data_IF_033861839658
#
_entry.id   IF_033861839658
#
_cell.length_a   1.000
_cell.length_b   1.000
_cell.length_c   1.000
_cell.angle_alpha   90.00
_cell.angle_beta   90.00
_cell.angle_gamma   90.00
#
_symmetry.space_group_name_H-M   'P 1'
#
loop_
_entity.id
_entity.type
_entity.pdbx_description
1 polymer ?
#
# COMPACT_ATOMS: atom_id res chain seq x y z
N UNK A 1 -36.00 -17.10 64.80
CA UNK A 1 -36.32 -18.15 63.16
C UNK A 1 -36.02 -17.96 62.72
N UNK A 2 -34.84 -17.45 61.49
CA UNK A 2 -34.59 -16.66 60.23
C UNK A 2 -34.63 -18.29 59.22
N UNK A 3 -35.81 -18.15 58.44
CA UNK A 3 -35.67 -18.65 57.28
C UNK A 3 -34.92 -19.01 56.27
N UNK A 4 -33.89 -19.50 56.25
CA UNK A 4 -33.49 -19.89 55.06
C UNK A 4 -34.29 -20.30 53.92
N UNK A 5 -33.77 -18.83 53.09
CA UNK A 5 -33.94 -18.79 51.64
C UNK A 5 -33.25 -19.61 51.05
N UNK A 6 -33.74 -21.06 50.40
CA UNK A 6 -32.79 -21.79 49.48
C UNK A 6 -32.77 -21.27 48.11
N UNK A 7 -31.47 -20.90 47.82
CA UNK A 7 -31.13 -20.49 46.63
C UNK A 7 -31.81 -21.19 45.59
N UNK A 8 -32.53 -21.14 44.79
CA UNK A 8 -33.28 -22.03 43.51
C UNK A 8 -32.03 -22.12 42.85
N UNK A 9 -31.75 -23.88 42.94
CA UNK A 9 -30.79 -24.14 41.54
C UNK A 9 -31.13 -23.81 40.15
N UNK A 10 -30.13 -22.93 39.67
CA UNK A 10 -30.40 -22.93 37.74
C UNK A 10 -31.21 -23.86 37.82
N UNK A 11 -32.22 -23.12 36.94
CA UNK A 11 -32.98 -24.32 36.06
C UNK A 11 -32.38 -25.14 35.42
N UNK A 12 -31.80 -26.14 35.34
CA UNK A 12 -31.39 -26.90 34.24
C UNK A 12 -32.99 -27.09 32.80
N UNK A 13 -32.79 -26.69 31.98
CA UNK A 13 -33.26 -26.64 30.65
C UNK A 13 -32.62 -27.80 29.82
N UNK A 14 -33.49 -29.17 29.88
CA UNK A 14 -32.94 -30.08 29.26
C UNK A 14 -34.14 -30.58 27.43
N UNK A 15 -33.61 -30.53 26.43
CA UNK A 15 -33.85 -31.14 25.41
C UNK A 15 -33.56 -32.01 24.66
N UNK A 16 -33.89 -32.91 24.57
CA UNK A 16 -33.98 -34.69 23.56
C UNK A 16 -34.49 -34.45 22.39
N UNK A 17 -33.66 -34.78 21.05
CA UNK A 17 -33.84 -35.02 19.99
C UNK A 17 -34.48 -36.70 20.09
N UNK A 18 -34.95 -37.01 18.16
CA UNK A 18 -35.08 -38.08 17.71
C UNK A 18 -34.46 -38.71 16.75
N UNK A 19 -35.00 -39.40 16.01
CA UNK A 19 -34.03 -40.15 14.65
C UNK A 19 -33.80 -39.34 13.41
N UNK A 20 -34.80 -38.03 13.90
CA UNK A 20 -35.46 -37.45 12.48
C UNK A 20 -34.16 -36.01 12.06
N UNK A 21 -33.80 -35.18 11.62
CA UNK A 21 -33.33 -33.95 11.65
C UNK A 21 -34.28 -33.31 12.75
N UNK A 22 -33.58 -32.49 13.42
CA UNK A 22 -34.20 -31.50 14.50
C UNK A 22 -33.30 -30.74 15.07
N UNK A 23 -34.18 -29.37 14.97
CA UNK A 23 -33.76 -27.96 15.16
C UNK A 23 -33.78 -27.78 16.89
N UNK A 24 -33.00 -27.79 17.60
CA UNK A 24 -33.14 -27.58 19.52
C UNK A 24 -32.94 -26.28 19.57
N UNK A 25 -33.89 -25.66 19.92
CA UNK A 25 -33.22 -23.50 20.10
C UNK A 25 -32.70 -24.16 21.74
N UNK A 26 -31.47 -23.32 22.32
CA UNK A 26 -31.57 -23.38 23.60
C UNK A 26 -31.98 -21.78 24.21
N UNK A 27 -32.64 -22.19 25.49
CA UNK A 27 -33.18 -20.79 26.25
C UNK A 27 -32.27 -20.67 27.29
N UNK A 28 -32.12 -19.62 27.51
CA UNK A 28 -31.40 -18.62 28.88
C UNK A 28 -31.39 -20.29 29.84
N UNK A 29 -30.30 -20.00 30.50
CA UNK A 29 -30.09 -20.68 31.51
C UNK A 29 -28.65 -21.98 31.28
N UNK A 30 -28.79 -23.56 32.12
CA UNK A 30 -27.65 -24.03 31.71
C UNK A 30 -28.38 -25.16 31.06
N UNK A 31 -28.33 -25.42 29.64
CA UNK A 31 -28.79 -26.53 29.21
C UNK A 31 -28.45 -27.75 29.12
N UNK A 32 -28.37 -29.33 28.82
CA UNK A 32 -27.90 -30.23 27.95
C UNK A 32 -29.10 -30.63 27.02
N UNK A 33 -28.32 -30.32 26.62
CA UNK A 33 -29.21 -31.10 24.99
C UNK A 33 -28.41 -31.92 24.26
N UNK A 34 -29.49 -32.89 23.60
CA UNK A 34 -28.92 -33.71 22.97
C UNK A 34 -29.72 -34.01 21.78
N UNK A 35 -29.01 -33.90 20.64
CA UNK A 35 -29.79 -33.96 18.96
C UNK A 35 -30.34 -35.27 18.96
N UNK A 36 -30.19 -36.36 19.51
CA UNK A 36 -30.25 -37.98 19.22
C UNK A 36 -29.67 -38.83 18.25
N UNK A 37 -29.99 -39.02 17.02
CA UNK A 37 -29.59 -39.84 15.79
C UNK A 37 -30.54 -38.83 14.81
N UNK A 38 -29.72 -38.59 13.51
CA UNK A 38 -29.61 -38.12 12.58
C UNK A 38 -28.79 -36.76 12.17
N UNK A 39 -29.38 -35.77 11.71
CA UNK A 39 -28.43 -34.53 11.64
C UNK A 39 -29.18 -33.30 12.21
N UNK A 40 -28.55 -32.89 13.14
CA UNK A 40 -29.53 -32.29 13.99
C UNK A 40 -28.61 -30.92 14.46
N UNK A 41 -29.41 -29.59 14.52
CA UNK A 41 -29.05 -28.11 14.76
C UNK A 41 -29.37 -28.07 16.14
N UNK A 42 -28.29 -27.32 17.38
CA UNK A 42 -28.39 -26.50 18.07
C UNK A 42 -28.26 -25.34 17.85
N UNK A 43 -29.52 -24.43 18.60
CA UNK A 43 -29.60 -23.09 17.98
C UNK A 43 -29.95 -22.28 19.02
N UNK A 44 -29.34 -21.16 18.73
CA UNK A 44 -28.92 -19.95 19.45
C UNK A 44 -29.87 -18.66 19.33
N UNK A 45 -30.67 -18.71 18.44
CA UNK A 45 -30.89 -17.63 16.92
C UNK A 45 -31.59 -16.70 18.23
N UNK A 46 -32.39 -17.24 19.88
CA UNK A 46 -32.75 -16.42 20.79
C UNK A 46 -32.14 -15.65 21.91
N UNK A 47 -30.65 -16.03 21.76
CA UNK A 47 -29.67 -15.27 22.63
C UNK A 47 -29.89 -14.05 22.67
N UNK A 48 -29.82 -13.04 23.89
CA UNK A 48 -30.02 -11.98 23.81
C UNK A 48 -28.69 -10.99 23.23
N UNK A 49 -27.12 -11.96 23.19
CA UNK A 49 -25.97 -11.47 23.29
C UNK A 49 -25.39 -12.66 22.04
N UNK A 50 -24.11 -12.34 22.01
CA UNK A 50 -23.58 -13.21 21.10
C UNK A 50 -22.98 -14.37 21.89
N UNK A 51 -23.43 -15.67 21.58
CA UNK A 51 -22.69 -16.86 21.57
C UNK A 51 -21.58 -17.36 20.96
N UNK A 52 -20.53 -18.26 22.49
CA UNK A 52 -19.41 -18.63 21.86
C UNK A 52 -19.80 -20.20 22.02
N UNK A 53 -19.53 -20.83 21.27
CA UNK A 53 -20.33 -22.66 21.06
C UNK A 53 -19.41 -23.45 20.12
N UNK A 54 -19.14 -24.80 20.38
CA UNK A 54 -18.11 -25.44 20.00
C UNK A 54 -19.28 -27.16 19.99
N UNK A 55 -19.31 -27.45 18.72
CA UNK A 55 -19.58 -29.02 18.46
C UNK A 55 -18.41 -29.88 18.96
N UNK A 56 -16.99 -29.63 19.15
CA UNK A 56 -16.14 -30.58 19.96
C UNK A 56 -16.08 -30.88 20.94
N UNK A 57 -16.47 -30.16 21.89
CA UNK A 57 -16.83 -30.01 23.35
C UNK A 57 -17.63 -31.02 23.95
N UNK A 58 -17.71 -32.23 24.21
CA UNK A 58 -18.54 -33.32 25.10
C UNK A 58 -19.23 -32.81 26.60
N UNK A 59 -18.47 -31.79 27.01
CA UNK A 59 -18.95 -31.00 28.36
C UNK A 59 -19.21 -30.02 28.43
N UNK A 60 -19.55 -29.74 29.89
CA UNK A 60 -20.37 -27.92 29.80
C UNK A 60 -19.69 -27.01 29.49
N UNK A 61 -19.99 -26.24 28.40
CA UNK A 61 -19.17 -25.01 28.14
C UNK A 61 -19.98 -23.80 28.26
N UNK A 62 -19.14 -22.79 28.59
CA UNK A 62 -19.69 -21.42 29.14
C UNK A 62 -20.35 -20.66 27.23
N UNK A 63 -21.67 -20.52 27.17
CA UNK A 63 -21.68 -19.97 25.55
C UNK A 63 -21.99 -18.48 25.71
N UNK A 64 -21.70 -17.96 27.23
CA UNK A 64 -21.68 -16.58 26.88
C UNK A 64 -23.94 -16.27 26.92
N UNK A 65 -24.19 -15.63 25.79
CA UNK A 65 -25.43 -15.17 25.93
C UNK A 65 -26.47 -16.42 26.16
N UNK A 66 -25.70 -17.44 26.46
CA UNK A 66 -27.14 -18.76 26.71
C UNK A 66 -26.51 -19.43 27.97
N UNK A 67 -25.83 -19.12 28.94
CA UNK A 67 -25.24 -19.73 30.18
C UNK A 67 -24.27 -20.69 30.04
N UNK A 68 -24.77 -21.61 30.70
CA UNK A 68 -23.83 -22.94 30.43
C UNK A 68 -24.69 -24.20 30.03
N UNK A 69 -24.41 -24.59 28.87
CA UNK A 69 -24.80 -25.52 27.74
C UNK A 69 -23.75 -27.19 27.88
N UNK A 70 -24.52 -28.25 27.95
CA UNK A 70 -23.52 -29.23 27.12
C UNK A 70 -24.71 -29.75 25.86
N UNK A 71 -23.60 -29.90 24.74
CA UNK A 71 -23.83 -30.15 23.91
C UNK A 71 -23.74 -31.82 23.24
N UNK A 72 -24.85 -32.48 23.23
CA UNK A 72 -24.72 -34.30 22.65
C UNK A 72 -25.04 -34.19 21.60
N UNK A 73 -24.70 -35.28 20.51
CA UNK A 73 -24.90 -35.39 19.24
C UNK A 73 -25.90 -34.31 18.31
N UNK A 74 -24.75 -33.04 18.39
CA UNK A 74 -25.43 -32.23 16.88
C UNK A 74 -24.20 -31.96 16.03
N UNK A 75 -24.60 -31.68 14.65
CA UNK A 75 -23.85 -31.78 13.76
C UNK A 75 -24.08 -30.59 12.98
N UNK A 76 -25.00 -29.03 13.45
CA UNK A 76 -24.95 -28.28 13.07
C UNK A 76 -25.01 -27.22 14.08
N UNK A 77 -24.71 -25.81 13.71
CA UNK A 77 -24.92 -24.85 14.86
C UNK A 77 -25.61 -23.63 13.96
N UNK A 78 -26.51 -22.71 15.05
CA UNK A 78 -27.19 -21.51 14.47
C UNK A 78 -26.47 -20.72 15.61
N UNK A 79 -25.93 -19.80 15.08
CA UNK A 79 -25.77 -18.29 16.28
C UNK A 79 -26.67 -17.35 16.67
N UNK A 80 -26.59 -16.86 17.10
CA UNK A 80 -27.99 -15.62 17.52
C UNK A 80 -27.83 -14.25 16.53
N UNK A 81 -28.28 -13.05 16.77
CA UNK A 81 -28.48 -11.39 15.75
C UNK A 81 -27.06 -10.55 16.33
N UNK A 82 -26.53 -11.51 17.15
CA UNK A 82 -24.81 -10.68 17.34
C UNK A 82 -23.59 -11.27 16.99
N UNK A 83 -22.58 -11.08 17.41
CA UNK A 83 -21.23 -11.61 17.02
C UNK A 83 -21.15 -12.80 18.03
N UNK A 84 -21.33 -13.32 17.05
CA UNK A 84 -20.92 -15.32 17.88
C UNK A 84 -19.12 -15.71 17.19
N UNK A 85 -19.39 -16.77 17.95
CA UNK A 85 -17.98 -17.82 17.90
C UNK A 85 -18.25 -19.39 17.58
N UNK A 86 -18.70 -19.72 16.39
CA UNK A 86 -19.07 -20.89 16.25
C UNK A 86 -17.96 -22.07 15.74
N UNK A 87 -17.83 -23.42 16.17
CA UNK A 87 -16.77 -24.21 16.32
C UNK A 87 -17.21 -25.26 15.70
N UNK A 88 -17.32 -25.58 14.30
CA UNK A 88 -17.37 -27.16 14.03
C UNK A 88 -16.57 -28.26 14.68
N UNK A 89 -17.28 -29.48 14.45
CA UNK A 89 -16.76 -30.82 15.21
C UNK A 89 -15.19 -30.81 14.48
N UNK A 90 -13.96 -31.42 14.62
CA UNK A 90 -13.13 -32.11 13.67
C UNK A 90 -13.77 -33.16 13.23
N UNK A 91 -13.24 -33.44 11.78
CA UNK A 91 -12.73 -34.16 11.01
C UNK A 91 -14.48 -34.95 10.58
N UNK A 92 -15.88 -34.07 11.22
CA UNK A 92 -17.44 -34.11 10.76
C UNK A 92 -17.64 -32.91 10.37
N UNK A 93 -18.58 -33.29 8.74
CA UNK A 93 -19.00 -32.27 8.16
C UNK A 93 -20.30 -31.68 9.14
N UNK A 94 -20.04 -29.96 9.21
CA UNK A 94 -20.97 -29.27 10.13
C UNK A 94 -21.80 -27.79 9.16
N UNK A 95 -22.88 -27.30 9.49
CA UNK A 95 -23.38 -26.49 9.30
C UNK A 95 -23.41 -25.39 10.32
N UNK A 96 -22.35 -24.09 9.77
CA UNK A 96 -22.36 -23.31 11.02
C UNK A 96 -23.48 -21.99 10.33
N UNK A 97 -24.08 -21.48 10.98
CA UNK A 97 -24.78 -20.33 10.77
C UNK A 97 -24.75 -19.28 11.46
N UNK A 98 -24.09 -18.41 10.95
CA UNK A 98 -23.77 -17.09 12.41
C UNK A 98 -25.41 -16.19 12.57
N UNK A 99 -25.68 -15.65 11.29
CA UNK A 99 -27.17 -14.41 11.43
C UNK A 99 -26.67 -13.22 10.97
N UNK A 100 -26.50 -12.31 12.08
CA UNK A 100 -26.67 -11.08 11.90
C UNK A 100 -25.37 -10.67 12.89
N UNK A 101 -24.69 -9.60 13.02
CA UNK A 101 -23.43 -9.41 13.89
C UNK A 101 -22.26 -10.07 13.05
N UNK A 102 -20.73 -9.61 13.69
CA UNK A 102 -19.92 -9.93 12.68
C UNK A 102 -18.80 -11.45 13.73
N UNK A 103 -19.81 -12.79 12.93
CA UNK A 103 -19.10 -13.64 13.62
C UNK A 103 -18.17 -14.15 12.85
N UNK A 104 -17.29 -15.48 14.09
CA UNK A 104 -16.37 -16.08 13.59
C UNK A 104 -16.22 -17.11 14.05
N UNK A 105 -16.15 -17.90 12.76
CA UNK A 105 -16.22 -19.63 12.68
C UNK A 105 -14.86 -20.44 12.58
N UNK A 106 -14.57 -21.27 13.28
CA UNK A 106 -13.43 -22.46 13.43
C UNK A 106 -13.93 -23.43 12.54
N UNK A 107 -13.32 -23.76 11.54
CA UNK A 107 -13.67 -24.27 9.88
C UNK A 107 -12.40 -26.03 10.76
N UNK A 108 -13.11 -27.02 10.42
CA UNK A 108 -12.27 -28.08 11.20
C UNK A 108 -12.27 -29.66 10.30
N UNK A 109 -13.14 -29.48 9.41
CA UNK A 109 -13.50 -30.78 8.02
C UNK A 109 -14.06 -29.80 6.70
N UNK A 110 -13.61 -30.58 5.76
CA UNK A 110 -13.62 -30.29 4.45
C UNK A 110 -15.07 -29.77 3.95
N UNK A 111 -15.67 -30.60 4.44
CA UNK A 111 -17.41 -30.39 4.42
C UNK A 111 -18.02 -29.57 4.90
N UNK A 112 -17.42 -29.19 5.90
CA UNK A 112 -17.85 -27.62 6.65
C UNK A 112 -18.76 -27.00 5.27
N UNK A 113 -19.32 -26.22 6.11
CA UNK A 113 -20.54 -25.02 5.39
C UNK A 113 -20.72 -24.05 6.37
N UNK A 114 -19.93 -22.79 5.58
CA UNK A 114 -20.61 -21.66 6.67
C UNK A 114 -22.12 -21.11 5.88
N UNK A 115 -22.72 -20.29 6.81
CA UNK A 115 -24.07 -19.56 5.80
C UNK A 115 -23.98 -18.67 6.43
N UNK A 116 -23.95 -17.63 5.91
CA UNK A 116 -24.25 -15.84 6.24
C UNK A 116 -25.43 -15.18 5.35
N UNK A 117 -25.89 -14.53 6.16
CA UNK A 117 -27.06 -13.32 5.22
C UNK A 117 -26.30 -11.91 4.87
N UNK A 118 -27.09 -11.64 3.78
CA UNK A 118 -26.19 -10.70 2.88
C UNK A 118 -26.51 -9.23 4.13
N UNK A 119 -25.42 -8.58 4.20
CA UNK A 119 -25.14 -7.22 5.39
C UNK A 119 -25.52 -8.30 6.48
N UNK A 120 -25.19 -9.30 6.79
CA UNK A 120 -24.89 -9.92 8.61
C UNK A 120 -24.15 -8.86 8.99
N UNK A 121 -22.24 -8.91 8.51
CA UNK A 121 -21.59 -7.81 9.15
C UNK A 121 -20.78 -8.04 8.47
N UNK A 122 -19.08 -8.20 9.47
CA UNK A 122 -18.04 -8.35 8.77
C UNK A 122 -17.42 -10.17 9.31
N UNK A 123 -17.21 -11.32 8.89
CA UNK A 123 -17.68 -12.57 8.95
C UNK A 123 -15.88 -12.66 9.04
N UNK A 124 -15.73 -13.84 9.81
CA UNK A 124 -14.64 -14.27 9.71
C UNK A 124 -14.22 -15.77 9.86
N UNK A 125 -13.56 -16.25 9.06
CA UNK A 125 -13.37 -18.23 9.25
C UNK A 125 -12.09 -17.85 9.59
N UNK A 126 -11.74 -19.11 10.42
CA UNK A 126 -10.52 -19.62 11.19
C UNK A 126 -10.28 -21.46 10.43
N UNK A 127 -9.78 -21.56 9.20
CA UNK A 127 -9.24 -22.85 8.54
C UNK A 127 -8.20 -23.79 8.91
N UNK A 128 -8.60 -24.63 9.71
CA UNK A 128 -7.72 -25.69 9.75
C UNK A 128 -7.33 -26.60 8.58
N UNK A 129 -8.21 -26.82 7.35
CA UNK A 129 -8.44 -27.44 6.22
C UNK A 129 -8.39 -26.44 4.78
N UNK A 130 -8.02 -26.89 3.62
CA UNK A 130 -8.20 -25.67 2.44
C UNK A 130 -9.66 -25.97 2.48
N UNK A 131 -10.16 -24.43 2.50
CA UNK A 131 -11.47 -23.99 2.38
C UNK A 131 -11.78 -22.83 1.59
N UNK A 132 -12.84 -22.94 0.90
CA UNK A 132 -13.65 -21.71 0.30
C UNK A 132 -14.62 -20.78 0.97
N UNK A 133 -14.52 -19.54 1.09
CA UNK A 133 -15.32 -18.93 1.52
C UNK A 133 -16.89 -19.27 1.12
N UNK A 134 -17.75 -18.68 1.64
CA UNK A 134 -19.32 -19.01 1.07
C UNK A 134 -19.80 -17.45 1.11
N UNK A 135 -20.67 -17.29 0.15
CA UNK A 135 -21.49 -16.02 0.42
C UNK A 135 -21.63 -14.75 1.26
N UNK A 136 -21.41 -13.78 1.32
CA UNK A 136 -21.05 -12.96 2.38
C UNK A 136 -20.24 -13.22 3.33
N UNK A 137 -18.99 -13.56 3.42
CA UNK A 137 -18.38 -13.86 4.10
C UNK A 137 -16.53 -13.17 4.09
N UNK A 138 -16.21 -12.01 4.66
CA UNK A 138 -14.98 -11.64 3.91
C UNK A 138 -13.42 -11.94 4.38
N UNK A 139 -13.66 -12.41 5.73
CA UNK A 139 -12.29 -13.02 6.10
C UNK A 139 -11.56 -14.02 6.14
N UNK A 140 -10.78 -14.93 5.38
CA UNK A 140 -10.66 -16.32 5.83
C UNK A 140 -8.58 -15.72 6.70
N UNK A 141 -8.53 -16.99 7.54
CA UNK A 141 -7.25 -17.27 8.13
C UNK A 141 -6.78 -18.86 7.94
N UNK A 142 -6.19 -19.19 7.44
CA UNK A 142 -5.15 -20.58 7.35
C UNK A 142 -4.99 -20.61 8.40
N UNK A 143 -5.23 -21.80 9.58
CA UNK A 143 -4.00 -22.24 10.49
C UNK A 143 -3.30 -23.01 10.81
N UNK A 144 -2.86 -23.78 11.74
CA UNK A 144 -1.88 -24.79 11.59
C UNK A 144 -0.42 -24.96 10.37
N UNK A 145 0.03 -25.69 10.42
CA UNK A 145 1.03 -26.17 9.49
C UNK A 145 0.90 -26.76 8.28
N UNK A 146 -0.07 -27.20 7.87
CA UNK A 146 -0.25 -28.30 6.75
C UNK A 146 -0.39 -27.06 5.61
N UNK A 147 0.32 -27.82 4.43
CA UNK A 147 0.03 -27.10 3.05
C UNK A 147 -1.47 -26.96 2.73
N UNK A 148 -2.19 -25.63 2.79
CA UNK A 148 -3.77 -25.76 3.15
C UNK A 148 -3.90 -24.76 2.07
N UNK A 149 -5.09 -24.61 1.72
CA UNK A 149 -5.43 -23.29 0.30
C UNK A 149 -6.51 -22.17 0.83
N UNK A 150 -6.35 -21.35 0.47
CA UNK A 150 -7.13 -20.51 0.78
C UNK A 150 -8.16 -19.97 -0.19
N UNK A 151 -9.75 -20.21 -0.67
CA UNK A 151 -9.99 -19.39 -1.50
C UNK A 151 -10.81 -18.32 -1.14
N UNK A 152 -11.60 -17.11 -1.57
CA UNK A 152 -12.60 -16.00 -1.20
C UNK A 152 -13.70 -16.45 -2.06
N UNK A 153 -14.30 -14.97 -2.57
CA UNK A 153 -15.84 -15.55 -3.03
C UNK A 153 -15.88 -14.10 -3.89
N UNK A 154 -17.02 -13.28 -4.65
CA UNK A 154 -16.80 -12.02 -5.05
C UNK A 154 -17.20 -11.15 -4.32
N UNK A 155 -16.61 -10.69 -2.74
CA UNK A 155 -16.71 -9.96 -1.91
C UNK A 155 -14.90 -9.45 -1.97
N UNK A 156 -15.16 -8.05 -1.67
CA UNK A 156 -13.77 -7.54 -1.03
C UNK A 156 -12.98 -8.67 0.08
N UNK A 157 -12.60 -9.77 -0.11
CA UNK A 157 -11.89 -10.70 1.47
C UNK A 157 -10.59 -10.35 1.28
N UNK A 158 -10.24 -10.38 2.28
CA UNK A 158 -8.85 -10.78 3.30
C UNK A 158 -8.51 -12.08 3.43
N UNK A 159 -7.38 -12.44 2.88
CA UNK A 159 -7.05 -13.83 3.07
C UNK A 159 -5.28 -14.23 3.67
N UNK A 160 -5.55 -14.44 4.81
CA UNK A 160 -3.77 -14.75 5.39
C UNK A 160 -3.83 -16.54 5.67
N UNK A 161 -2.11 -16.69 5.18
CA UNK A 161 -1.70 -17.71 5.15
C UNK A 161 -1.80 -18.33 6.34
N UNK A 162 -0.90 -19.71 6.28
CA UNK A 162 -0.55 -20.25 7.83
C UNK A 162 1.02 -20.50 7.48
N UNK A 163 1.50 -21.31 8.39
CA UNK A 163 3.12 -21.24 8.04
C UNK A 163 3.57 -22.39 7.05
N UNK A 164 2.48 -23.16 6.37
CA UNK A 164 2.88 -23.91 5.46
C UNK A 164 2.78 -23.25 4.11
N UNK A 165 3.03 -24.22 3.12
CA UNK A 165 3.04 -23.37 1.47
C UNK A 165 1.27 -23.40 1.07
N UNK A 166 1.02 -22.40 1.19
CA UNK A 166 -0.31 -21.60 0.51
C UNK A 166 -0.13 -21.13 -0.89
N UNK A 167 -1.06 -21.65 -1.80
CA UNK A 167 -1.91 -21.16 -2.37
C UNK A 167 -3.47 -20.42 -2.25
N UNK A 168 -3.47 -19.31 -2.10
CA UNK A 168 -4.44 -18.20 -1.96
C UNK A 168 -4.89 -17.36 -3.38
N UNK A 169 -6.26 -17.77 -3.59
CA UNK A 169 -7.17 -17.32 -4.56
C UNK A 169 -8.26 -15.79 -3.51
N UNK A 170 -8.89 -14.99 -4.56
CA UNK A 170 -9.40 -13.63 -3.80
C UNK A 170 -10.98 -14.53 -4.16
N UNK A 171 -10.69 -13.98 -5.93
CA UNK A 171 -11.85 -14.64 -6.54
C UNK A 171 -12.36 -13.39 -7.38
N UNK A 172 -13.32 -12.53 -7.41
CA UNK A 172 -13.72 -11.03 -7.93
C UNK A 172 -13.65 -9.99 -6.40
N UNK A 173 -13.63 -9.12 -6.77
CA UNK A 173 -13.73 -8.12 -5.87
C UNK A 173 -12.04 -7.75 -5.46
N UNK A 174 -11.97 -6.37 -5.22
CA UNK A 174 -10.50 -5.83 -4.36
C UNK A 174 -9.99 -6.86 -3.62
N UNK A 175 -9.39 -8.06 -3.86
CA UNK A 175 -9.00 -9.01 -2.47
C UNK A 175 -7.57 -8.22 -2.08
N UNK A 176 -7.62 -8.57 -0.39
CA UNK A 176 -6.25 -8.10 0.12
C UNK A 176 -5.45 -10.39 1.00
N UNK A 177 -4.33 -9.73 0.61
CA UNK A 177 -3.34 -11.20 0.86
C UNK A 177 -2.54 -10.85 1.49
N UNK A 178 -2.08 -11.31 2.69
CA UNK A 178 -1.51 -11.23 3.85
C UNK A 178 -0.21 -12.78 3.91
N UNK A 179 0.56 -12.24 3.17
CA UNK A 179 1.91 -13.54 2.88
C UNK A 179 2.97 -13.24 3.85
N UNK A 180 3.33 -14.30 4.67
CA UNK A 180 4.74 -14.55 5.55
C UNK A 180 5.45 -15.53 5.40
N UNK A 181 5.08 -16.36 4.00
CA UNK A 181 6.14 -17.53 3.72
C UNK A 181 5.96 -16.99 2.36
N UNK A 182 7.48 -17.18 2.01
CA UNK A 182 7.73 -16.85 0.65
C UNK A 182 8.18 -18.11 -0.30
N UNK A 183 7.14 -18.90 0.03
CA UNK A 183 6.99 -20.21 -0.72
C UNK A 183 5.12 -19.98 -1.05
N UNK A 184 4.47 -19.10 -0.55
CA UNK A 184 3.02 -19.05 -0.74
C UNK A 184 2.73 -17.78 -2.58
N UNK A 185 1.77 -18.86 -2.67
CA UNK A 185 1.08 -17.87 -3.78
C UNK A 185 -0.01 -17.18 -4.04
N UNK A 186 0.06 -16.10 -5.03
CA UNK A 186 -1.47 -15.80 -5.00
C UNK A 186 -1.96 -15.63 -6.10
N UNK A 187 -3.46 -16.20 -6.14
CA UNK A 187 -3.37 -16.75 -8.03
C UNK A 187 -4.86 -15.93 -8.11
N UNK A 188 -5.01 -14.79 -9.06
CA UNK A 188 -5.74 -14.13 -9.67
C UNK A 188 -6.31 -14.16 -11.04
N UNK A 189 -7.42 -14.17 -11.14
CA UNK A 189 -7.82 -13.90 -12.62
C UNK A 189 -8.19 -12.65 -12.97
N UNK A 190 -7.94 -12.56 -14.29
CA UNK A 190 -8.22 -11.17 -15.28
C UNK A 190 -9.19 -10.51 -15.20
N UNK A 191 -9.42 -9.39 -14.74
CA UNK A 191 -10.12 -8.24 -14.06
C UNK A 191 -11.49 -8.98 -13.12
N UNK A 192 -10.75 -9.50 -11.90
CA UNK A 192 -11.04 -9.69 -10.87
C UNK A 192 -11.42 -8.98 -10.08
N UNK A 193 -10.81 -7.96 -10.29
CA UNK A 193 -10.46 -6.42 -9.46
C UNK A 193 -9.47 -5.70 -9.33
N UNK A 194 -8.77 -5.31 -7.97
CA UNK A 194 -7.61 -5.11 -7.81
C UNK A 194 -7.15 -5.35 -6.46
N UNK A 195 -6.24 -6.01 -6.71
CA UNK A 195 -5.65 -6.63 -5.74
C UNK A 195 -4.49 -6.43 -5.07
N UNK A 196 -3.99 -6.46 -3.67
CA UNK A 196 -3.04 -5.58 -2.67
C UNK A 196 -2.78 -6.97 -1.97
N UNK A 197 -1.39 -7.42 -2.07
CA UNK A 197 -0.94 -8.20 -1.27
C UNK A 197 -0.28 -7.51 -0.18
N UNK A 198 -0.25 -7.81 1.13
CA UNK A 198 0.95 -7.52 2.42
C UNK A 198 1.96 -8.25 2.44
N UNK A 199 2.97 -8.22 2.18
CA UNK A 199 4.72 -8.80 2.22
C UNK A 199 5.01 -8.70 3.52
N UNK A 200 5.53 -9.68 4.33
CA UNK A 200 6.79 -9.66 5.58
C UNK A 200 7.98 -9.96 4.86
N UNK A 201 7.59 -10.69 3.59
CA UNK A 201 8.89 -11.50 3.09
C UNK A 201 9.16 -11.31 2.03
N UNK A 202 10.28 -11.20 1.12
CA UNK A 202 10.54 -11.02 -0.27
C UNK A 202 9.10 -11.78 -0.79
N UNK A 203 9.14 -10.71 -2.33
CA UNK A 203 7.37 -11.16 -2.82
C UNK A 203 7.90 -10.98 -3.99
N UNK A 204 7.22 -11.72 -5.17
CA UNK A 204 6.81 -11.43 -6.56
C UNK A 204 5.82 -11.89 -6.67
N UNK A 205 5.00 -10.37 -7.35
CA UNK A 205 3.24 -10.52 -8.13
C UNK A 205 2.89 -11.84 -8.83
N UNK A 206 2.61 -11.92 -8.65
CA UNK A 206 1.74 -13.62 -9.55
C UNK A 206 1.18 -12.52 -10.96
N UNK A 207 0.37 -13.21 -11.93
CA UNK A 207 -0.31 -12.30 -12.85
C UNK A 207 -1.49 -11.98 -12.18
N UNK A 208 -1.76 -10.94 -13.10
CA UNK A 208 -3.32 -10.31 -12.86
C UNK A 208 -3.13 -9.66 -11.49
N UNK A 209 -2.73 -9.44 -10.32
CA UNK A 209 -2.22 -8.56 -9.47
C UNK A 209 -1.48 -7.25 -9.41
N UNK A 210 -2.40 -6.39 -9.00
CA UNK A 210 -1.79 -5.04 -9.08
C UNK A 210 -0.63 -4.35 -8.25
N UNK A 211 -1.14 -4.38 -7.01
CA UNK A 211 -0.26 -3.92 -5.39
C UNK A 211 0.04 -5.02 -4.78
N UNK A 212 1.88 -4.17 -4.49
CA UNK A 212 2.50 -4.60 -3.59
C UNK A 212 2.91 -4.16 -2.04
N UNK A 213 2.72 -4.30 -1.03
CA UNK A 213 3.32 -3.69 0.09
C UNK A 213 4.16 -4.19 1.12
N UNK A 214 5.46 -4.11 0.91
CA UNK A 214 6.05 -4.59 2.10
C UNK A 214 6.07 -4.41 3.48
N UNK A 215 6.01 -5.38 4.08
CA UNK A 215 5.74 -4.98 5.70
C UNK A 215 6.91 -5.13 6.78
N UNK A 216 7.07 -4.26 7.78
CA UNK A 216 8.28 -4.13 8.47
C UNK A 216 9.46 -3.41 8.36
N UNK A 217 10.36 -3.97 8.75
CA UNK A 217 11.57 -2.94 8.56
C UNK A 217 12.41 -4.00 7.69
N UNK A 218 12.77 -5.05 7.53
CA UNK A 218 13.66 -6.14 7.30
C UNK A 218 13.98 -5.31 5.61
N UNK A 219 15.32 -5.91 4.80
CA UNK A 219 15.22 -5.40 3.69
C UNK A 219 15.01 -6.72 3.06
N UNK A 220 14.28 -6.21 2.17
CA UNK A 220 13.56 -7.59 1.41
C UNK A 220 12.87 -6.80 -0.07
N UNK A 221 12.60 -7.65 -0.93
CA UNK A 221 11.95 -7.02 -2.27
C UNK A 221 10.88 -7.63 -2.64
N UNK A 222 10.38 -6.39 -3.31
CA UNK A 222 9.11 -5.82 -4.30
C UNK A 222 9.23 -6.35 -5.42
N UNK A 223 8.78 -7.43 -6.12
CA UNK A 223 8.92 -7.89 -7.40
C UNK A 223 7.27 -7.71 -8.16
N UNK A 224 7.01 -6.63 -9.05
CA UNK A 224 6.13 -6.66 -10.07
C UNK A 224 5.97 -7.53 -11.03
N UNK A 225 4.80 -7.67 -11.86
CA UNK A 225 4.60 -8.34 -12.92
C UNK A 225 4.52 -7.68 -14.38
N UNK A 226 4.13 -7.65 -15.31
CA UNK A 226 3.88 -7.20 -16.72
C UNK A 226 3.05 -5.88 -16.95
N UNK A 227 1.75 -5.70 -15.47
CA UNK A 227 1.27 -4.82 -15.41
C UNK A 227 1.43 -3.66 -14.85
N UNK A 228 0.53 -2.18 -14.98
CA UNK A 228 1.13 -1.16 -14.02
C UNK A 228 0.85 -1.56 -12.73
N UNK A 229 1.74 -1.59 -11.66
CA UNK A 229 1.98 -2.14 -10.33
C UNK A 229 1.92 -1.23 -9.71
N UNK A 230 1.57 -0.87 -8.06
CA UNK A 230 1.94 -0.08 -7.45
C UNK A 230 3.01 -1.18 -6.35
N UNK A 231 4.07 -0.37 -6.18
CA UNK A 231 5.04 -1.24 -5.42
C UNK A 231 5.50 -0.15 -4.00
N UNK A 232 5.20 -0.80 -2.96
CA UNK A 232 5.65 0.31 -1.47
C UNK A 232 6.44 -0.28 -1.17
N UNK A 233 7.75 -0.12 -0.87
CA UNK A 233 9.15 -0.88 -0.30
C UNK A 233 8.90 -0.96 1.33
N UNK A 234 8.15 -0.09 1.78
CA UNK A 234 7.77 0.16 3.49
C UNK A 234 9.13 0.78 3.86
N UNK A 235 9.33 0.64 5.30
CA UNK A 235 10.47 1.06 6.25
C UNK A 235 11.54 0.38 5.89
N UNK A 236 11.76 -0.76 5.09
CA UNK A 236 13.30 -1.29 5.51
C UNK A 236 14.24 -0.83 4.52
N UNK A 237 15.36 -1.74 4.20
CA UNK A 237 16.18 -0.90 2.57
C UNK A 237 15.31 -1.75 1.60
N UNK A 238 14.95 -1.41 1.02
CA UNK A 238 14.20 -2.52 0.20
C UNK A 238 14.66 -2.67 -1.45
N UNK A 239 14.52 -3.66 -2.33
CA UNK A 239 14.40 -3.48 -3.92
C UNK A 239 13.49 -3.35 -3.89
N UNK A 240 12.68 -2.79 -5.54
CA UNK A 240 11.33 -2.59 -5.77
C UNK A 240 12.09 -2.78 -7.54
N UNK A 241 11.09 -3.96 -7.67
CA UNK A 241 11.53 -3.96 -9.24
C UNK A 241 10.23 -3.69 -9.83
N UNK A 242 9.57 -3.15 -11.02
CA UNK A 242 8.67 -3.27 -11.46
C UNK A 242 8.48 -4.07 -12.86
N UNK A 243 9.30 -4.10 -13.94
CA UNK A 243 9.50 -4.96 -15.31
C UNK A 243 8.57 -4.57 -15.90
N UNK A 244 7.54 -4.29 -16.31
CA UNK A 244 7.23 -3.12 -17.40
C UNK A 244 5.77 -3.22 -17.08
N UNK A 245 4.80 -1.55 -18.61
CA UNK A 245 3.60 -1.41 -17.71
C UNK A 245 4.38 -0.07 -17.37
N UNK A 246 3.52 0.53 -16.59
CA UNK A 246 3.65 1.95 -16.07
C UNK A 246 3.74 1.96 -14.51
N UNK A 247 4.81 1.41 -13.67
CA UNK A 247 4.95 1.33 -12.49
C UNK A 247 4.58 2.61 -11.71
N UNK A 248 4.30 2.19 -10.34
CA UNK A 248 4.37 3.09 -9.47
C UNK A 248 5.26 2.92 -8.61
N UNK A 249 6.52 3.58 -7.70
CA UNK A 249 6.87 3.06 -6.42
C UNK A 249 7.32 3.96 -5.36
N UNK A 250 6.93 3.65 -4.15
CA UNK A 250 6.85 4.75 -2.95
C UNK A 250 8.15 4.16 -2.39
N UNK A 251 8.97 4.87 -2.09
CA UNK A 251 10.49 4.84 -1.44
C UNK A 251 10.44 5.57 -0.59
N UNK A 252 9.99 5.14 0.82
CA UNK A 252 10.13 5.80 2.39
C UNK A 252 11.68 5.69 3.11
N UNK A 253 12.70 4.97 2.26
CA UNK A 253 14.11 4.79 2.93
C UNK A 253 15.28 5.50 1.36
N UNK A 254 15.91 6.14 2.45
CA UNK A 254 16.88 6.66 1.25
C UNK A 254 17.91 5.89 0.34
N UNK A 255 17.99 4.46 0.73
CA UNK A 255 18.60 3.14 0.34
C UNK A 255 18.00 2.65 -0.35
N UNK A 256 16.47 2.99 -0.52
CA UNK A 256 15.88 2.23 -1.48
C UNK A 256 16.33 1.86 -3.04
N UNK A 257 16.24 0.62 -3.58
CA UNK A 257 16.64 0.46 -4.97
C UNK A 257 15.74 0.02 -5.55
N UNK A 258 14.98 1.08 -6.91
CA UNK A 258 13.81 1.00 -8.04
C UNK A 258 14.72 0.05 -8.89
N UNK A 259 14.20 -0.72 -9.60
CA UNK A 259 15.12 -1.53 -10.42
C UNK A 259 13.73 -1.60 -11.77
N UNK A 260 14.18 -1.13 -13.00
CA UNK A 260 13.49 -1.16 -13.95
C UNK A 260 13.95 -2.15 -15.12
N UNK A 261 12.96 -2.62 -15.47
CA UNK A 261 13.70 -3.46 -17.49
C UNK A 261 12.87 -2.77 -18.42
N UNK A 262 13.87 -3.16 -19.33
CA UNK A 262 14.01 -2.40 -20.69
C UNK A 262 12.68 -2.19 -21.38
N UNK A 263 11.33 -2.53 -20.95
CA UNK A 263 10.27 -2.94 -21.53
C UNK A 263 9.20 -2.32 -21.40
N UNK A 264 8.83 -1.03 -21.32
CA UNK A 264 8.21 0.52 -21.77
C UNK A 264 7.31 0.16 -20.59
N UNK A 265 7.49 1.72 -20.16
CA UNK A 265 6.54 1.77 -19.37
C UNK A 265 6.19 3.69 -19.40
N UNK A 266 5.88 4.08 -18.50
CA UNK A 266 6.06 5.62 -17.52
C UNK A 266 5.75 5.45 -16.17
N UNK A 267 7.08 5.30 -15.92
CA UNK A 267 7.27 4.83 -14.45
C UNK A 267 7.49 5.95 -13.24
N UNK A 268 6.84 5.99 -12.33
CA UNK A 268 7.06 6.65 -11.23
C UNK A 268 7.38 7.02 -10.05
N UNK A 269 8.35 7.07 -9.44
CA UNK A 269 8.80 7.24 -8.09
C UNK A 269 8.38 8.45 -7.35
N UNK A 270 7.27 8.01 -6.05
CA UNK A 270 7.02 9.06 -4.77
C UNK A 270 7.78 8.51 -3.98
N UNK A 271 8.83 9.67 -3.92
CA UNK A 271 9.62 9.79 -2.51
C UNK A 271 9.61 10.61 -1.43
N UNK A 272 8.88 9.91 -0.24
CA UNK A 272 9.03 10.25 1.24
C UNK A 272 10.02 11.14 1.45
N UNK A 273 11.07 10.46 1.37
CA UNK A 273 12.91 11.24 1.86
C UNK A 273 13.76 11.53 0.34
N UNK A 274 14.66 12.27 0.97
CA UNK A 274 15.53 12.41 -0.14
C UNK A 274 16.30 11.15 -0.80
N UNK A 275 16.13 11.98 -2.42
CA UNK A 275 15.96 10.32 -3.17
C UNK A 275 17.08 10.90 -4.32
N UNK A 276 17.55 9.73 -5.35
CA UNK A 276 18.14 10.43 -6.35
C UNK A 276 17.96 9.02 -7.07
N UNK A 277 17.66 9.50 -8.41
CA UNK A 277 17.57 8.19 -9.20
C UNK A 277 19.26 7.17 -9.86
N UNK A 278 19.63 6.26 -9.85
CA UNK A 278 20.75 5.42 -10.39
C UNK A 278 20.72 5.74 -11.95
N UNK A 279 21.85 5.96 -11.85
CA UNK A 279 22.55 5.23 -13.69
C UNK A 279 22.11 4.60 -14.75
N UNK A 280 21.05 4.87 -15.23
CA UNK A 280 20.57 3.54 -16.26
C UNK A 280 18.68 3.40 -15.75
N UNK A 281 18.46 4.20 -14.80
CA UNK A 281 17.66 3.97 -14.54
C UNK A 281 16.14 4.83 -15.34
N UNK A 282 15.43 3.86 -15.67
CA UNK A 282 14.12 4.50 -16.99
C UNK A 282 13.12 5.01 -16.34
N UNK A 283 13.55 5.77 -15.32
CA UNK A 283 12.26 6.58 -14.41
C UNK A 283 11.84 7.89 -15.41
N UNK A 284 10.62 7.96 -15.58
CA UNK A 284 10.13 9.46 -16.35
C UNK A 284 9.51 10.71 -15.06
N UNK A 285 8.85 9.75 -14.19
CA UNK A 285 8.60 10.84 -13.03
C UNK A 285 9.38 10.50 -11.62
N UNK A 286 9.81 11.99 -11.18
CA UNK A 286 10.00 11.66 -9.68
C UNK A 286 9.45 12.36 -8.78
N UNK A 287 8.73 12.36 -8.13
CA UNK A 287 7.75 12.56 -7.08
C UNK A 287 7.92 13.08 -5.66
N UNK A 288 7.82 14.49 -4.72
CA UNK A 288 7.72 14.45 -3.49
C UNK A 288 6.88 13.62 -3.13
N UNK A 289 6.22 12.83 -2.31
CA UNK A 289 4.97 11.92 -1.54
C UNK A 289 4.22 13.22 -0.81
N UNK A 290 2.65 13.05 -0.93
CA UNK A 290 2.08 14.06 0.24
C UNK A 290 2.93 14.18 1.56
N UNK A 291 2.84 15.15 2.14
CA UNK A 291 3.17 15.12 3.96
C UNK A 291 4.31 15.02 4.12
N UNK A 292 5.71 14.63 3.28
CA UNK A 292 7.22 14.96 3.13
C UNK A 292 7.18 16.69 3.16
N UNK A 293 8.59 16.96 3.35
CA UNK A 293 8.54 18.54 3.24
C UNK A 293 10.23 18.35 2.84
N UNK A 294 10.94 19.57 2.29
CA UNK A 294 12.19 19.56 2.19
C UNK A 294 12.86 18.55 1.65
N UNK A 295 12.40 18.00 0.82
CA UNK A 295 13.16 16.92 0.09
C UNK A 295 14.32 17.32 -0.89
N UNK A 296 15.61 16.40 -1.19
CA UNK A 296 16.21 16.52 -2.27
C UNK A 296 16.22 15.33 -3.27
N UNK A 297 15.41 15.91 -4.54
CA UNK A 297 15.41 14.99 -5.41
C UNK A 297 16.05 15.06 -6.77
N UNK A 298 16.62 14.56 -6.96
CA UNK A 298 17.96 14.12 -8.08
C UNK A 298 17.47 13.04 -8.88
N UNK A 299 17.51 13.52 -10.73
CA UNK A 299 17.06 12.74 -11.57
C UNK A 299 18.32 12.09 -11.87
N UNK A 300 18.64 11.76 -13.20
CA UNK A 300 19.81 11.04 -13.56
C UNK A 300 20.52 11.20 -15.32
N UNK A 301 20.31 10.29 -15.89
CA UNK A 301 21.16 10.75 -17.39
C UNK A 301 19.78 11.22 -18.42
N UNK A 302 18.96 10.75 -17.73
CA UNK A 302 17.82 10.64 -18.76
C UNK A 302 16.81 11.96 -18.52
N UNK A 303 15.81 12.13 -19.21
CA UNK A 303 14.96 13.64 -19.21
C UNK A 303 13.95 12.89 -18.20
N UNK A 304 14.37 13.30 -16.98
CA UNK A 304 13.20 13.55 -16.05
C UNK A 304 11.79 14.47 -15.60
N UNK A 305 10.96 14.55 -15.84
CA UNK A 305 9.91 15.41 -14.53
C UNK A 305 9.90 15.17 -13.15
N UNK A 306 10.62 15.85 -12.54
CA UNK A 306 10.82 16.10 -11.33
C UNK A 306 9.97 17.18 -10.53
N UNK A 307 8.70 16.56 -9.38
CA UNK A 307 8.60 17.44 -9.03
C UNK A 307 8.30 17.50 -7.44
N UNK A 308 8.41 18.55 -7.01
CA UNK A 308 8.55 18.65 -5.29
C UNK A 308 7.37 18.35 -4.78
N UNK A 309 6.76 19.07 -3.74
CA UNK A 309 5.81 18.97 -3.08
C UNK A 309 5.58 20.31 -1.99
N UNK A 310 5.55 19.97 -1.13
CA UNK A 310 5.55 21.32 -0.26
C UNK A 310 6.47 21.42 0.92
N UNK A 311 7.06 22.58 0.90
CA UNK A 311 8.17 22.61 1.85
C UNK A 311 8.95 23.63 0.90
N UNK A 312 10.53 23.12 1.27
CA UNK A 312 12.06 24.30 0.69
C UNK A 312 12.32 22.78 0.04
N UNK A 313 12.34 22.52 -1.48
CA UNK A 313 12.68 21.17 -1.73
C UNK A 313 13.94 21.73 -2.74
N UNK A 314 14.76 20.62 -3.09
CA UNK A 314 16.06 20.92 -3.72
C UNK A 314 16.22 19.85 -5.15
N UNK A 315 15.53 20.22 -6.17
CA UNK A 315 15.10 19.84 -7.61
C UNK A 315 16.87 19.93 -7.90
N UNK A 316 17.43 18.57 -8.86
CA UNK A 316 18.63 18.32 -9.37
C UNK A 316 17.87 17.46 -10.69
N UNK A 317 18.14 18.39 -12.38
CA UNK A 317 17.44 17.17 -12.85
C UNK A 317 18.79 16.33 -13.64
N UNK A 318 19.98 16.54 -13.25
CA UNK A 318 20.87 15.34 -13.59
C UNK A 318 21.51 15.89 -15.14
N UNK A 319 21.57 15.14 -15.85
CA UNK A 319 21.60 15.38 -17.74
C UNK A 319 20.77 14.69 -18.34
N UNK A 320 20.16 15.38 -19.34
CA UNK A 320 18.91 15.56 -19.97
C UNK A 320 18.45 16.99 -20.26
N UNK A 321 17.13 16.82 -20.89
CA UNK A 321 16.26 18.25 -21.19
C UNK A 321 14.86 17.82 -19.99
N UNK A 322 15.30 18.29 -18.56
CA UNK A 322 14.58 18.00 -17.38
C UNK A 322 13.13 18.71 -17.64
N UNK A 323 12.35 18.13 -16.91
CA UNK A 323 11.01 19.40 -16.39
C UNK A 323 10.93 19.20 -14.76
N UNK A 324 11.56 20.22 -14.34
CA UNK A 324 10.95 20.56 -12.86
C UNK A 324 10.28 21.57 -12.28
N UNK A 325 9.32 21.37 -11.32
CA UNK A 325 8.30 21.92 -10.58
C UNK A 325 8.12 21.58 -9.32
N UNK A 326 8.77 22.90 -8.49
CA UNK A 326 9.01 22.67 -7.24
C UNK A 326 8.31 22.53 -6.58
N UNK A 327 6.90 23.23 -6.97
CA UNK A 327 5.42 23.16 -5.92
C UNK A 327 5.44 24.38 -5.03
N UNK A 328 5.24 24.35 -3.22
CA UNK A 328 4.95 25.06 -3.17
C UNK A 328 5.84 25.32 -1.68
N UNK A 329 6.88 26.58 -1.73
CA UNK A 329 7.64 27.12 -0.71
C UNK A 329 8.70 27.51 -1.82
N UNK A 330 10.26 27.33 -0.66
CA UNK A 330 11.13 28.27 -1.39
C UNK A 330 12.00 27.43 -1.91
N UNK A 331 11.92 26.69 -2.84
CA UNK A 331 12.25 25.60 -3.43
C UNK A 331 13.74 26.12 -4.31
N UNK A 332 15.00 25.19 -4.56
CA UNK A 332 15.80 24.97 -5.36
C UNK A 332 16.23 24.41 -6.43
N UNK A 333 16.73 24.94 -7.43
CA UNK A 333 17.02 24.67 -8.63
C UNK A 333 18.25 24.23 -9.05
N UNK A 334 18.91 23.07 -9.43
CA UNK A 334 19.98 23.13 -9.41
C UNK A 334 21.21 22.82 -10.92
N UNK A 335 21.78 23.06 -11.17
CA UNK A 335 22.54 23.28 -12.41
C UNK A 335 23.81 22.73 -12.10
N UNK A 336 24.22 21.88 -11.75
CA UNK A 336 25.37 21.17 -11.30
C UNK A 336 26.29 20.03 -12.64
N UNK A 337 25.81 19.80 -14.04
CA UNK A 337 26.57 18.93 -15.04
C UNK A 337 26.81 19.98 -16.08
N UNK A 338 27.20 19.45 -17.28
CA UNK A 338 28.09 19.93 -17.88
C UNK A 338 27.12 20.63 -19.08
N UNK A 339 27.06 21.47 -19.52
CA UNK A 339 25.98 22.65 -20.11
C UNK A 339 25.83 21.87 -21.67
N UNK A 340 24.51 21.66 -22.45
CA UNK A 340 24.73 21.69 -23.69
C UNK A 340 23.53 21.66 -24.36
N UNK A 341 23.30 22.95 -25.48
CA UNK A 341 22.18 23.35 -25.75
C UNK A 341 21.43 22.79 -26.18
N UNK A 342 21.91 21.41 -26.90
CA UNK A 342 20.47 20.24 -27.15
C UNK A 342 20.38 19.39 -26.70
N UNK A 343 20.91 18.88 -25.70
CA UNK A 343 20.38 18.16 -25.04
C UNK A 343 20.67 18.02 -23.47
N UNK A 344 20.84 19.16 -23.05
CA UNK A 344 21.02 19.21 -21.42
C UNK A 344 20.51 20.45 -21.30
N UNK A 345 19.07 20.93 -21.67
CA UNK A 345 18.11 22.24 -21.35
C UNK A 345 16.64 21.83 -20.55
N UNK A 346 16.80 22.47 -19.25
CA UNK A 346 16.07 22.11 -17.92
C UNK A 346 14.61 23.06 -18.27
N UNK A 347 13.63 22.75 -17.98
CA UNK A 347 12.23 23.63 -17.99
C UNK A 347 11.95 23.83 -16.22
N UNK A 348 11.96 24.94 -15.95
CA UNK A 348 11.62 25.11 -14.42
C UNK A 348 9.79 25.69 -15.15
N UNK A 349 9.50 24.98 -14.45
CA UNK A 349 7.70 25.12 -14.62
C UNK A 349 6.56 26.13 -13.95
N UNK A 350 6.99 26.44 -12.74
CA UNK A 350 6.36 27.47 -11.55
C UNK A 350 7.46 28.01 -10.92
N UNK A 351 8.57 28.53 -11.24
CA UNK A 351 9.50 29.45 -10.62
C UNK A 351 9.28 30.66 -10.09
N UNK A 352 8.97 30.55 -8.63
CA UNK A 352 8.57 32.04 -7.71
C UNK A 352 9.28 32.64 -7.48
N UNK A 353 9.77 34.04 -7.67
CA UNK A 353 10.74 35.04 -8.06
C UNK A 353 10.50 35.48 -6.43
N UNK A 354 11.78 35.50 -5.83
CA UNK A 354 11.91 36.02 -4.22
C UNK A 354 11.79 34.94 -3.23
N UNK A 355 11.14 33.56 -3.67
CA UNK A 355 11.06 32.21 -2.87
C UNK A 355 12.33 31.51 -3.48
N UNK A 356 12.13 31.25 -4.68
CA UNK A 356 12.73 30.30 -5.12
C UNK A 356 14.09 30.63 -5.64
N UNK A 357 15.27 29.74 -5.89
CA UNK A 357 16.69 29.31 -6.23
C UNK A 357 17.02 28.68 -7.02
N UNK A 358 17.64 29.71 -8.04
CA UNK A 358 18.45 28.92 -9.40
C UNK A 358 19.95 28.59 -8.52
N UNK A 359 20.44 27.83 -8.37
CA UNK A 359 21.61 27.42 -8.07
C UNK A 359 22.84 26.92 -9.11
N UNK A 360 23.72 27.55 -9.34
CA UNK A 360 24.54 27.28 -10.29
C UNK A 360 26.06 27.02 -9.67
N UNK A 361 26.54 25.75 -10.20
CA UNK A 361 27.48 25.61 -9.60
C UNK A 361 28.97 25.72 -10.08
N UNK A 362 29.69 26.18 -9.28
CA UNK A 362 31.29 27.00 -10.09
C UNK A 362 31.79 26.30 -10.74
N UNK A 363 32.12 24.97 -10.70
CA UNK A 363 32.97 24.00 -11.71
C UNK A 363 32.47 24.34 -13.45
N UNK A 364 31.46 24.19 -13.25
CA UNK A 364 30.36 25.01 -15.03
C UNK A 364 30.52 26.32 -15.19
N UNK A 365 29.98 26.91 -14.26
CA UNK A 365 29.84 28.50 -14.43
C UNK A 365 31.36 29.26 -14.18
N UNK A 366 32.01 28.87 -14.60
CA UNK A 366 33.37 28.86 -14.31
C UNK A 366 33.46 30.90 -14.05
N UNK A 367 33.30 31.74 -14.77
CA UNK A 367 33.28 33.01 -15.36
C UNK A 367 32.53 33.78 -13.98
N UNK A 368 31.96 33.07 -13.33
CA UNK A 368 30.93 33.47 -11.73
C UNK A 368 31.61 33.33 -10.65
N UNK A 369 33.21 32.92 -10.72
CA UNK A 369 34.76 33.19 -9.66
C UNK A 369 34.35 31.76 -8.79
N UNK A 370 35.22 31.51 -7.55
CA UNK A 370 35.42 30.64 -6.72
C UNK A 370 34.52 30.72 -6.04
N UNK A 371 33.89 31.69 -5.42
CA UNK A 371 33.09 31.67 -4.01
C UNK A 371 32.18 31.10 -4.25
N UNK A 372 31.55 30.55 -2.81
CA UNK A 372 30.57 29.12 -3.24
C UNK A 372 29.33 30.08 -1.89
N UNK A 373 28.34 29.25 -2.26
CA UNK A 373 27.13 29.79 -1.14
C UNK A 373 27.17 31.24 -1.12
N UNK A 374 27.46 31.98 -2.15
CA UNK A 374 26.77 33.44 -2.57
C UNK A 374 25.89 33.79 -3.43
N UNK A 375 24.99 34.82 -3.44
CA UNK A 375 24.06 35.43 -4.26
C UNK A 375 24.79 35.99 -5.28
N UNK A 376 24.42 35.77 -6.75
CA UNK A 376 24.86 36.32 -8.29
C UNK A 376 25.30 37.61 -7.62
N UNK A 377 26.26 38.22 -8.10
CA UNK A 377 26.44 39.80 -8.27
C UNK A 377 25.95 40.34 -9.21
N UNK A 378 25.19 41.05 -8.83
CA UNK A 378 24.02 42.16 -9.65
C UNK A 378 24.74 42.41 -11.29
N UNK A 379 25.76 42.24 -11.30
CA UNK A 379 26.57 42.84 -12.45
C UNK A 379 26.68 41.62 -13.04
N UNK A 380 26.61 40.47 -12.70
CA UNK A 380 26.69 39.33 -13.37
C UNK A 380 25.47 38.87 -13.94
N UNK A 381 24.37 39.55 -14.20
CA UNK A 381 22.93 39.24 -14.61
C UNK A 381 22.66 40.27 -15.54
N UNK A 382 21.69 39.75 -16.59
CA UNK A 382 20.92 40.74 -17.95
C UNK A 382 19.60 40.10 -18.08
N UNK A 383 19.06 40.82 -18.08
CA UNK A 383 17.58 40.54 -18.87
C UNK A 383 17.74 40.74 -20.41
N UNK A 384 17.63 40.15 -21.37
CA UNK A 384 18.32 40.43 -22.49
C UNK A 384 17.98 39.23 -23.48
N UNK A 385 18.62 39.68 -24.45
CA UNK A 385 19.01 38.19 -26.26
C UNK A 385 20.31 38.06 -25.64
N UNK A 386 20.99 39.02 -24.98
CA UNK A 386 22.39 38.60 -25.32
C UNK A 386 23.17 39.39 -24.17
N UNK A 387 24.55 39.22 -23.33
CA UNK A 387 25.15 40.38 -22.60
C UNK A 387 25.13 41.45 -23.31
N UNK A 388 25.06 42.04 -22.45
CA UNK A 388 25.18 44.05 -22.02
C UNK A 388 26.34 44.09 -22.61
N UNK A 389 27.31 44.37 -21.13
CA UNK A 389 28.77 44.34 -20.78
C UNK A 389 29.45 43.16 -20.33
N UNK A 390 30.86 43.09 -20.56
CA UNK A 390 31.63 42.45 -19.98
C UNK A 390 31.41 41.65 -18.74
N UNK A 391 30.82 41.85 -18.06
CA UNK A 391 30.57 40.99 -16.86
C UNK A 391 29.19 40.25 -16.86
N UNK A 392 28.47 40.72 -17.63
CA UNK A 392 27.24 39.52 -17.65
C UNK A 392 26.92 38.28 -18.38
N UNK A 393 27.32 37.39 -17.20
CA UNK A 393 27.34 35.95 -17.50
C UNK A 393 26.09 35.33 -17.67
N UNK A 394 25.48 35.51 -17.02
CA UNK A 394 23.86 34.91 -16.32
C UNK A 394 22.75 35.88 -17.80
N UNK A 395 22.23 35.26 -18.31
CA UNK A 395 21.34 36.13 -19.44
C UNK A 395 19.62 35.68 -19.67
N UNK A 396 18.63 36.45 -19.28
CA UNK A 396 17.72 35.68 -19.36
C UNK A 396 16.80 36.56 -20.12
N UNK A 397 16.20 35.92 -20.87
CA UNK A 397 15.36 36.50 -22.86
C UNK A 397 13.70 36.62 -22.17
N UNK A 398 12.96 37.43 -21.60
CA UNK A 398 12.02 37.58 -20.73
C UNK A 398 11.03 37.21 -22.11
N UNK A 399 11.01 37.22 -23.34
CA UNK A 399 10.18 37.02 -24.40
C UNK A 399 10.05 35.58 -24.46
N UNK A 400 11.34 34.60 -24.71
CA UNK A 400 11.19 33.04 -24.82
C UNK A 400 11.36 32.55 -23.30
N UNK A 401 11.97 33.06 -22.30
CA UNK A 401 11.96 32.50 -21.19
C UNK A 401 13.43 31.66 -21.33
N UNK A 402 14.26 32.03 -21.98
CA UNK A 402 15.89 31.17 -21.72
C UNK A 402 16.19 31.61 -21.01
N UNK A 403 17.17 31.07 -20.07
CA UNK A 403 18.36 31.19 -19.51
C UNK A 403 19.69 30.61 -20.04
N UNK A 404 20.36 31.37 -19.86
CA UNK A 404 21.82 31.36 -21.10
C UNK A 404 23.07 31.79 -20.02
N UNK A 405 24.56 31.02 -20.55
CA UNK A 405 25.14 31.73 -19.76
C UNK A 405 26.41 31.73 -20.75
N UNK A 406 27.09 33.22 -20.79
CA UNK A 406 28.05 33.55 -21.29
C UNK A 406 29.31 33.35 -20.67
N UNK A 407 30.53 32.73 -21.29
CA UNK A 407 31.24 32.82 -20.45
C UNK A 407 32.43 33.66 -20.65
N UNK A 408 32.07 34.73 -21.52
CA UNK A 408 33.08 35.57 -22.13
C UNK A 408 32.93 36.87 -21.71
N UNK A 409 30.88 37.06 -21.47
CA UNK A 409 30.25 38.03 -20.59
C UNK A 409 30.13 39.27 -22.06
N UNK A 410 30.65 39.00 -22.95
CA UNK A 410 30.92 40.19 -23.67
C UNK A 410 29.55 40.10 -24.96
N UNK A 411 28.86 39.15 -24.77
CA UNK A 411 27.79 38.74 -26.02
C UNK A 411 28.46 38.76 -27.17
N UNK A 412 30.00 38.37 -27.49
CA UNK A 412 31.09 38.24 -28.56
C UNK A 412 31.11 36.66 -28.85
N UNK A 413 30.85 36.16 -28.30
CA UNK A 413 30.89 34.36 -28.30
C UNK A 413 29.38 34.30 -28.29
N UNK A 414 28.84 33.15 -28.87
CA UNK A 414 27.24 32.69 -28.49
C UNK A 414 27.00 32.02 -27.09
N UNK A 415 26.41 32.81 -25.83
CA UNK A 415 25.53 32.25 -24.75
C UNK A 415 25.47 30.64 -25.04
N UNK A 416 25.38 30.17 -24.45
CA UNK A 416 24.88 28.99 -24.15
C UNK A 416 23.47 28.53 -23.42
N UNK A 417 22.45 28.40 -23.81
CA UNK A 417 21.41 27.94 -23.58
C UNK A 417 21.46 26.80 -22.27
N UNK A 418 21.16 27.21 -20.97
CA UNK A 418 20.83 25.77 -20.38
C UNK A 418 19.36 25.87 -19.47
N UNK A 419 19.00 26.57 -19.47
CA UNK A 419 17.21 26.24 -18.84
C UNK A 419 16.10 27.16 -19.73
N UNK A 420 15.03 26.89 -19.61
CA UNK A 420 13.45 27.31 -19.86
C UNK A 420 12.87 27.74 -18.15
N UNK A 421 13.23 29.29 -18.39
CA UNK A 421 11.74 29.35 -17.44
C UNK A 421 10.45 30.06 -17.95
N UNK A 422 9.42 30.38 -17.14
CA UNK A 422 8.22 31.03 -17.44
C UNK A 422 8.38 32.32 -18.44
N UNK A 423 7.98 32.41 -19.51
CA UNK A 423 8.29 34.22 -20.21
C UNK A 423 7.29 34.84 -19.32
N UNK A 424 8.36 36.48 -19.40
CA UNK A 424 7.52 37.45 -19.11
C UNK A 424 8.10 37.42 -17.68
N UNK A 425 9.12 37.26 -17.10
CA UNK A 425 9.62 37.39 -15.65
C UNK A 425 10.72 38.80 -15.79
N UNK A 426 9.84 40.01 -16.36
CA UNK A 426 11.02 41.10 -16.66
C UNK A 426 11.31 41.63 -15.24
N UNK A 427 10.94 40.82 -13.93
CA UNK A 427 11.73 41.57 -12.63
C UNK A 427 12.21 40.72 -12.02
N UNK A 428 12.91 39.22 -12.60
CA UNK A 428 14.15 38.42 -12.27
C UNK A 428 15.14 39.00 -12.24
N UNK A 429 15.70 38.86 -10.85
CA UNK A 429 17.13 39.50 -10.14
C UNK A 429 18.25 38.31 -10.02
N UNK A 430 19.33 39.34 -10.09
CA UNK A 430 20.50 38.47 -9.40
C UNK A 430 20.91 37.88 -8.24
N UNK A 431 19.40 38.43 -7.11
CA UNK A 431 18.73 37.79 -5.89
C UNK A 431 18.54 36.30 -6.16
N UNK A 432 17.60 35.91 -6.99
CA UNK A 432 17.22 34.75 -7.89
C UNK A 432 18.35 33.53 -7.71
N UNK A 433 19.54 34.12 -8.04
CA UNK A 433 20.64 33.40 -8.06
C UNK A 433 21.42 32.95 -6.92
N UNK A 434 21.82 31.61 -7.07
CA UNK A 434 22.87 31.31 -5.51
C UNK A 434 24.37 30.50 -6.63
N UNK A 435 25.48 31.04 -6.64
CA UNK A 435 26.59 30.27 -6.83
C UNK A 435 27.01 29.04 -5.57
N UNK A 436 27.33 28.17 -5.85
CA UNK A 436 27.01 26.91 -5.21
C UNK A 436 28.64 25.96 -5.44
#
# INVERSE_FOLDING_TARGET
MRSNKSAQPPTRHNGTGNSLANVITANAGNNVLDGGAGTDTASYATAMSGVMVSLGLTGAQATGGSGTDTLLNFENLTGSAYNDTLTGSAGVSNVLTGGAGNDTYYVQDTGDIVTEAANGGTDSVFSSVTYTLAANVENLTLTGTANINGTGNALNNILTGNSGTNALAGGAGNDTYIIQNTTDVVSEASSAGTDTVLSSVTYTLGSNVENLTLTGAAAINATGNALANTLNGGSGIDTMIGHGGNDTYYVDNAADVVTEGYQGGSDTVYASVSYTLAAGQEIEFLRGNAGSTGLTLTGNEFNNTIIGNTGADTLNGGLGNDTLTGGSGADSFVFNTALNASTNVDTITDFTRGSDKIKLDNAIFTALGTTQNIALPASAFYIGTAAHDSDDHIIYNSTTGDLMYDPDGTGSAPAVLFAHLSPGLTTLAASDFTIV
#
